data_IF_465371335865
#
_entry.id   IF_465371335865
#
_cell.length_a   1.000
_cell.length_b   1.000
_cell.length_c   1.000
_cell.angle_alpha   90.00
_cell.angle_beta   90.00
_cell.angle_gamma   90.00
#
_symmetry.space_group_name_H-M   'P 1'
#
loop_
_entity.id
_entity.type
_entity.pdbx_description
1 polymer ?
#
# COMPACT_ATOMS: atom_id res chain seq x y z
N UNK A 1 40.23 31.67 -48.59
CA UNK A 1 40.35 32.16 -47.23
C UNK A 1 39.65 30.76 -46.27
N UNK A 2 40.40 29.96 -45.75
CA UNK A 2 40.04 28.81 -45.37
C UNK A 2 40.22 29.53 -43.16
N UNK A 3 38.47 29.48 -43.09
CA UNK A 3 38.94 29.17 -41.41
C UNK A 3 38.85 28.21 -40.72
N UNK A 4 39.79 27.82 -40.54
CA UNK A 4 40.27 26.81 -39.46
C UNK A 4 39.36 26.86 -38.35
N UNK A 5 38.33 25.72 -38.36
CA UNK A 5 37.46 25.94 -37.12
C UNK A 5 38.28 24.88 -36.14
N UNK A 6 38.58 25.32 -34.98
CA UNK A 6 39.15 24.98 -33.78
C UNK A 6 37.99 23.65 -33.08
N UNK A 7 37.83 22.81 -33.65
CA UNK A 7 37.51 21.55 -33.14
C UNK A 7 37.66 21.32 -31.72
N UNK A 8 37.33 22.16 -30.58
CA UNK A 8 37.68 21.69 -29.15
C UNK A 8 37.15 20.41 -28.82
N UNK A 9 38.17 19.65 -28.46
CA UNK A 9 37.43 18.63 -27.91
C UNK A 9 37.77 18.33 -26.26
N UNK A 10 36.51 17.80 -25.64
CA UNK A 10 36.31 17.78 -24.49
C UNK A 10 38.01 16.77 -23.74
N UNK A 11 38.22 17.80 -22.24
CA UNK A 11 39.01 17.13 -21.56
C UNK A 11 38.52 16.08 -21.10
N UNK A 12 39.56 15.27 -20.42
CA UNK A 12 39.21 14.06 -19.74
C UNK A 12 39.18 14.61 -18.11
N UNK A 13 39.64 16.01 -18.44
CA UNK A 13 39.28 16.23 -16.66
C UNK A 13 37.87 17.39 -16.58
N UNK A 14 36.84 17.54 -17.83
CA UNK A 14 36.09 18.01 -18.00
C UNK A 14 35.32 17.06 -17.87
N UNK A 15 35.12 15.47 -17.96
CA UNK A 15 33.87 14.40 -18.51
C UNK A 15 34.23 14.02 -16.77
N UNK A 16 35.52 14.21 -16.33
CA UNK A 16 35.46 13.63 -14.88
C UNK A 16 34.22 14.03 -14.28
N UNK A 17 34.68 16.14 -14.18
CA UNK A 17 33.74 17.07 -13.28
C UNK A 17 32.33 16.83 -13.72
N UNK A 18 32.01 16.64 -15.15
CA UNK A 18 30.58 16.62 -15.64
C UNK A 18 29.89 14.94 -15.11
N UNK A 19 30.37 14.24 -14.93
CA UNK A 19 30.01 12.63 -14.56
C UNK A 19 29.96 12.91 -12.82
N UNK A 20 31.23 13.38 -12.53
CA UNK A 20 30.45 13.70 -10.78
C UNK A 20 29.54 14.56 -10.45
N UNK A 21 29.48 15.38 -11.09
CA UNK A 21 28.34 16.61 -11.18
C UNK A 21 27.08 15.65 -11.25
N UNK A 22 26.63 14.78 -12.24
CA UNK A 22 25.66 14.23 -12.67
C UNK A 22 25.24 13.14 -11.73
N UNK A 23 26.50 12.54 -11.15
CA UNK A 23 25.94 11.44 -10.15
C UNK A 23 25.48 11.90 -9.04
N UNK A 24 26.14 13.08 -8.46
CA UNK A 24 25.65 13.99 -7.30
C UNK A 24 24.28 14.28 -7.13
N UNK A 25 24.10 15.24 -9.07
CA UNK A 25 22.35 15.12 -8.72
C UNK A 25 21.71 14.09 -9.01
N UNK A 26 21.85 13.00 -9.91
CA UNK A 26 21.16 11.56 -10.02
C UNK A 26 20.51 10.84 -8.33
N UNK A 27 21.74 10.84 -7.27
CA UNK A 27 21.58 10.89 -6.06
C UNK A 27 20.33 11.58 -4.82
N UNK A 28 20.20 13.27 -5.35
CA UNK A 28 19.25 13.97 -4.94
C UNK A 28 18.20 14.07 -5.59
N UNK A 29 18.04 13.18 -7.06
CA UNK A 29 16.76 13.01 -7.34
C UNK A 29 15.99 11.98 -6.65
N UNK A 30 16.69 10.91 -7.02
CA UNK A 30 16.24 9.97 -6.47
C UNK A 30 15.84 9.87 -4.88
N UNK A 31 16.32 10.63 -4.37
CA UNK A 31 15.96 11.03 -2.56
C UNK A 31 14.39 11.20 -2.35
N UNK A 32 14.34 12.61 -3.61
CA UNK A 32 13.12 13.48 -3.48
C UNK A 32 12.30 12.36 -3.95
N UNK A 33 12.01 12.01 -5.10
CA UNK A 33 11.20 10.88 -5.83
C UNK A 33 10.47 9.66 -4.85
N UNK A 34 11.61 9.32 -3.93
CA UNK A 34 11.17 7.93 -2.98
C UNK A 34 10.02 8.45 -2.01
N UNK A 35 10.29 9.86 -1.82
CA UNK A 35 9.73 10.82 -0.73
C UNK A 35 8.37 10.80 -0.66
N UNK A 36 8.42 11.46 -1.84
CA UNK A 36 7.19 11.74 -2.63
C UNK A 36 6.33 10.68 -3.10
N UNK A 37 6.77 9.41 -3.51
CA UNK A 37 6.28 8.60 -3.63
C UNK A 37 5.93 7.67 -2.83
N UNK A 38 6.53 7.85 -0.79
CA UNK A 38 6.03 7.47 -0.12
C UNK A 38 5.05 8.13 0.50
N UNK A 39 5.03 9.50 0.27
CA UNK A 39 3.56 10.18 0.82
C UNK A 39 2.59 9.93 -0.56
N UNK A 40 2.50 9.89 -1.24
CA UNK A 40 1.10 9.46 -2.66
C UNK A 40 0.80 8.23 -2.15
N UNK A 41 1.84 7.24 -1.54
CA UNK A 41 1.19 5.42 -1.06
C UNK A 41 0.18 6.03 0.29
N UNK A 42 0.99 6.51 0.98
CA UNK A 42 -0.15 6.90 2.57
C UNK A 42 -1.15 7.26 2.24
N UNK A 43 -1.36 8.34 1.42
CA UNK A 43 -2.47 9.26 1.21
C UNK A 43 -3.14 7.62 0.50
N UNK A 44 -2.87 7.44 -0.44
CA UNK A 44 -3.08 5.91 -1.11
C UNK A 44 -4.10 4.70 -0.09
N UNK A 45 -3.16 4.72 1.11
CA UNK A 45 -3.72 3.54 1.94
C UNK A 45 -4.65 3.75 3.00
N UNK A 46 -4.73 5.79 3.11
CA UNK A 46 -5.83 6.14 3.57
C UNK A 46 -7.48 6.15 3.12
N UNK A 47 -7.16 6.43 1.49
CA UNK A 47 -8.24 6.16 0.20
C UNK A 47 -9.11 4.47 0.76
N UNK A 48 -7.85 3.71 0.47
CA UNK A 48 -8.52 2.40 0.97
C UNK A 48 -9.00 1.95 2.18
N UNK A 49 -8.28 2.50 3.23
CA UNK A 49 -9.11 2.48 4.73
C UNK A 49 -10.33 3.24 4.73
N UNK A 50 -10.62 4.46 4.03
CA UNK A 50 -12.53 4.86 3.62
C UNK A 50 -13.41 3.72 2.64
N UNK A 51 -12.83 3.37 1.70
CA UNK A 51 -13.30 2.17 1.37
C UNK A 51 -13.39 1.38 2.21
N UNK A 52 -12.69 0.41 2.79
CA UNK A 52 -12.86 -0.51 3.39
C UNK A 52 -14.02 -0.47 4.76
N UNK A 53 -13.45 0.63 5.49
CA UNK A 53 -14.91 1.63 5.89
C UNK A 53 -15.96 1.34 5.86
N UNK A 54 -15.97 2.11 4.43
CA UNK A 54 -18.07 1.80 3.86
C UNK A 54 -18.17 0.69 3.86
N UNK A 55 -17.37 -0.63 3.20
CA UNK A 55 -17.54 -1.67 3.27
C UNK A 55 -17.81 -2.46 4.29
N UNK A 56 -17.05 -2.60 5.45
CA UNK A 56 -17.97 -2.80 7.07
C UNK A 56 -19.20 -2.62 7.17
N UNK A 57 -18.82 -0.98 6.81
CA UNK A 57 -20.69 -0.25 7.30
C UNK A 57 -21.55 -1.51 6.63
N UNK A 58 -22.02 -1.57 5.11
CA UNK A 58 -22.68 -2.24 4.55
C UNK A 58 -22.73 -3.12 5.32
N UNK A 59 -21.57 -4.33 5.29
CA UNK A 59 -21.71 -5.28 6.24
C UNK A 59 -22.28 -5.64 6.96
N UNK A 60 -21.94 -4.99 8.27
CA UNK A 60 -22.54 -4.60 9.42
C UNK A 60 -24.23 -4.06 9.59
N UNK A 61 -24.87 -3.19 8.46
CA UNK A 61 -26.15 -2.67 8.39
C UNK A 61 -26.85 -4.16 7.25
N UNK A 62 -26.16 -5.12 7.30
CA UNK A 62 -27.17 -6.84 6.65
C UNK A 62 -26.66 -7.47 7.80
N UNK A 63 -25.67 -7.69 7.77
CA UNK A 63 -25.67 -8.95 9.21
C UNK A 63 -25.64 -8.61 10.79
N UNK A 64 -25.73 -7.26 10.77
CA UNK A 64 -25.99 -6.74 12.59
C UNK A 64 -24.60 -6.50 12.96
N UNK A 65 -23.48 -7.42 12.59
CA UNK A 65 -22.36 -7.07 13.65
C UNK A 65 -21.17 -6.86 12.60
N UNK A 66 -19.67 -6.66 12.76
CA UNK A 66 -18.64 -6.91 11.71
C UNK A 66 -18.11 -8.38 11.91
N UNK A 67 -17.22 -8.86 10.54
CA UNK A 67 -16.68 -10.09 10.62
C UNK A 67 -16.01 -10.37 11.40
N UNK A 68 -16.41 -11.36 12.06
CA UNK A 68 -15.21 -11.99 12.95
C UNK A 68 -14.19 -12.62 13.00
N UNK A 69 -13.23 -11.83 13.62
CA UNK A 69 -11.98 -12.45 13.76
C UNK A 69 -11.21 -13.81 14.59
N UNK A 70 -10.71 -14.75 13.89
CA UNK A 70 -10.58 -15.85 14.74
C UNK A 70 -9.71 -15.55 15.74
N UNK A 71 -8.66 -15.14 15.19
CA UNK A 71 -7.12 -15.07 16.22
C UNK A 71 -6.35 -13.34 15.82
N UNK A 72 -6.11 -12.74 16.84
CA UNK A 72 -5.27 -11.82 16.95
C UNK A 72 -2.98 -12.51 16.46
N UNK A 73 -3.05 -12.19 15.45
CA UNK A 73 -1.71 -12.59 15.47
C UNK A 73 -1.13 -12.03 13.86
N UNK A 74 -0.25 -10.80 13.75
CA UNK A 74 0.07 -10.50 12.66
C UNK A 74 0.56 -12.00 11.26
N UNK A 75 0.82 -12.98 12.08
CA UNK A 75 1.56 -14.16 11.23
C UNK A 75 -0.13 -14.79 10.99
N UNK A 76 -1.07 -14.34 10.74
CA UNK A 76 -2.31 -14.54 9.89
C UNK A 76 -2.45 -13.53 8.94
N UNK A 77 -2.08 -12.44 8.92
CA UNK A 77 -2.84 -11.18 8.18
C UNK A 77 -3.02 -11.91 7.10
N UNK A 78 -2.49 -12.98 6.23
CA UNK A 78 -3.01 -13.19 5.12
C UNK A 78 -4.33 -13.77 4.98
N UNK A 79 -4.43 -15.34 6.15
CA UNK A 79 -5.88 -15.75 6.18
C UNK A 79 -6.97 -14.62 6.64
N UNK A 80 -6.61 -13.59 7.24
CA UNK A 80 -7.61 -12.45 7.93
C UNK A 80 -8.07 -12.05 7.00
N UNK A 81 -7.17 -11.20 5.51
CA UNK A 81 -7.53 -10.67 5.00
C UNK A 81 -8.17 -11.07 3.66
N UNK A 82 -7.88 -12.80 3.69
CA UNK A 82 -8.91 -13.75 2.82
C UNK A 82 -10.20 -13.79 3.14
N UNK A 83 -10.38 -14.06 4.51
CA UNK A 83 -11.23 -14.25 4.99
C UNK A 83 -12.29 -12.52 5.28
N UNK A 84 -11.74 -11.86 5.45
CA UNK A 84 -12.59 -10.22 5.22
C UNK A 84 -12.73 -10.27 3.78
N UNK A 85 -11.91 -10.07 2.84
CA UNK A 85 -12.32 -9.90 1.53
C UNK A 85 -13.55 -11.12 1.12
N UNK A 86 -13.36 -12.02 1.50
CA UNK A 86 -14.92 -12.96 1.07
C UNK A 86 -16.15 -12.73 1.76
N UNK A 87 -16.14 -12.18 2.70
CA UNK A 87 -17.40 -11.85 3.89
C UNK A 87 -17.96 -10.50 3.26
N UNK A 88 -17.11 -9.77 3.03
CA UNK A 88 -17.48 -8.57 2.23
C UNK A 88 -17.66 -8.78 1.12
N UNK A 89 -17.19 -9.27 0.16
CA UNK A 89 -18.17 -9.55 -1.04
C UNK A 89 -19.45 -10.44 -1.20
N UNK A 90 -19.30 -11.64 -0.09
CA UNK A 90 -20.71 -12.04 -0.27
C UNK A 90 -21.81 -11.11 0.19
N UNK A 91 -21.42 -9.93 0.69
CA UNK A 91 -22.70 -8.53 0.79
C UNK A 91 -22.72 -8.03 -0.34
N UNK A 92 -23.73 -7.75 -1.10
CA UNK A 92 -24.15 -7.08 -2.47
C UNK A 92 -23.88 -5.32 -2.16
N UNK A 93 -24.10 -4.58 -1.06
CA UNK A 93 -23.78 -3.56 -0.61
C UNK A 93 -21.60 -3.40 -0.33
N UNK A 94 -21.75 -4.17 0.38
CA UNK A 94 -19.96 -4.20 0.72
C UNK A 94 -19.80 -4.62 -0.74
N UNK A 95 -19.62 -5.23 -1.51
CA UNK A 95 -18.74 -5.84 -2.55
C UNK A 95 -19.08 -4.71 -3.57
N UNK A 96 -20.13 -3.87 -3.75
CA UNK A 96 -19.90 -2.42 -4.85
C UNK A 96 -18.67 -1.51 -4.28
N UNK A 97 -18.78 -1.72 -3.06
CA UNK A 97 -17.71 -0.46 -2.55
C UNK A 97 -16.29 -1.46 -2.59
N UNK A 98 -16.20 -2.33 -2.14
CA UNK A 98 -15.01 -3.25 -2.49
C UNK A 98 -14.33 -3.32 -3.92
N UNK A 99 -14.88 -3.41 -4.90
CA UNK A 99 -14.91 -3.56 -6.03
C UNK A 99 -14.38 -1.74 -6.60
N UNK A 100 -14.53 -0.49 -5.43
CA UNK A 100 -13.84 0.32 -6.16
C UNK A 100 -12.28 0.48 -5.58
N UNK A 101 -12.12 -0.34 -4.89
CA UNK A 101 -10.60 -0.65 -4.63
C UNK A 101 -9.59 -1.16 -5.55
N UNK A 102 -8.31 -0.28 -5.85
CA UNK A 102 -8.10 -0.60 -7.09
C UNK A 102 -7.25 -2.08 -7.52
N UNK A 103 -7.38 -2.98 -8.51
CA UNK A 103 -7.13 -4.02 -8.86
C UNK A 103 -5.87 -4.02 -8.38
N UNK A 104 -4.90 -3.55 -8.78
CA UNK A 104 -3.48 -3.53 -8.44
C UNK A 104 -3.22 -3.94 -6.96
N UNK A 105 -4.03 -3.93 -5.91
CA UNK A 105 -4.12 -3.70 -4.47
C UNK A 105 -4.67 -5.46 -4.40
N UNK A 106 -5.60 -5.75 -5.24
CA UNK A 106 -6.10 -7.04 -4.72
C UNK A 106 -5.75 -8.39 -5.34
N UNK A 107 -4.80 -9.04 -4.71
CA UNK A 107 -4.25 -10.81 -5.36
C UNK A 107 -4.74 -11.71 -4.33
N UNK A 108 -3.92 -13.27 -4.87
CA UNK A 108 -4.68 -14.28 -4.33
C UNK A 108 -2.91 -14.57 -4.47
N UNK A 109 -2.03 -15.00 -3.83
CA UNK A 109 -0.80 -15.38 -3.27
C UNK A 109 -0.56 -16.10 -2.41
N UNK A 110 -1.51 -15.98 -1.37
CA UNK A 110 -1.41 -17.03 -0.07
C UNK A 110 -2.18 -18.42 -0.06
N UNK A 111 -3.52 -18.09 -0.79
CA UNK A 111 -4.46 -18.90 -1.10
C UNK A 111 -4.09 -19.71 -2.34
N UNK A 112 -5.59 -20.75 -2.58
CA UNK A 112 -5.51 -21.23 -4.45
C UNK A 112 -6.09 -20.78 -4.58
N UNK A 113 -6.53 -20.48 -6.15
CA UNK A 113 -7.21 -20.38 -7.06
C UNK A 113 -8.14 -20.05 -7.25
N UNK A 114 -9.07 -20.91 -5.85
CA UNK A 114 -10.65 -20.65 -5.36
C UNK A 114 -11.08 -19.78 -4.04
N UNK A 115 -9.31 -19.83 -3.43
CA UNK A 115 -9.33 -18.72 -2.13
C UNK A 115 -10.05 -17.42 -2.66
N UNK A 116 -10.90 -16.75 -1.64
CA UNK A 116 -10.76 -15.21 -2.12
C UNK A 116 -9.29 -14.20 -1.60
N UNK A 117 -9.58 -13.61 -2.10
CA UNK A 117 -7.88 -12.73 -2.51
C UNK A 117 -7.50 -11.81 -1.43
N UNK A 118 -6.69 -11.17 -1.31
CA UNK A 118 -5.90 -10.46 -0.34
C UNK A 118 -5.68 -9.34 -0.68
N UNK A 119 -6.23 -8.05 0.27
CA UNK A 119 -6.11 -6.70 -0.01
C UNK A 119 -4.96 -6.26 0.54
N UNK A 120 -4.05 -5.79 -0.14
CA UNK A 120 -2.55 -5.32 -0.10
C UNK A 120 -2.70 -3.82 0.26
N UNK A 121 -1.30 -3.35 1.47
CA UNK A 121 -1.46 -2.16 1.23
C UNK A 121 -0.46 -1.57 -0.20
N UNK A 122 -0.15 -0.16 -0.32
CA UNK A 122 0.70 0.31 -1.64
C UNK A 122 2.36 -0.04 -1.56
N UNK A 123 2.61 -0.41 -0.31
CA UNK A 123 3.96 -1.05 0.16
C UNK A 123 4.46 -2.70 -0.48
N UNK A 124 3.14 -3.55 -0.89
CA UNK A 124 2.95 -4.74 -1.17
C UNK A 124 2.84 -5.68 0.08
N UNK A 125 2.40 -5.23 1.12
CA UNK A 125 1.91 -5.77 2.49
C UNK A 125 0.52 -6.33 2.34
N UNK A 126 -0.16 -7.57 2.94
CA UNK A 126 -0.76 -7.67 3.31
C UNK A 126 -1.73 -7.15 4.34
N UNK A 127 -2.66 -6.46 4.24
CA UNK A 127 -3.68 -5.81 5.39
C UNK A 127 -4.02 -6.40 6.60
N UNK A 128 -3.78 -5.98 7.44
CA UNK A 128 -4.38 -7.04 8.70
C UNK A 128 -5.62 -6.13 9.08
N UNK A 129 -6.48 -7.10 9.06
CA UNK A 129 -7.92 -6.81 9.89
C UNK A 129 -7.50 -7.23 10.96
N UNK A 130 -8.32 -6.10 12.37
CA UNK A 130 -8.33 -6.73 13.77
C UNK A 130 -10.06 -6.18 14.36
N UNK A 131 -10.49 -7.40 14.81
CA UNK A 131 -11.57 -7.04 15.34
C UNK A 131 -12.35 -7.60 16.18
N UNK A 132 -12.33 -7.55 17.47
CA UNK A 132 -13.21 -7.30 18.72
C UNK A 132 -14.42 -7.62 18.87
N UNK A 133 -15.27 -8.38 19.84
CA UNK A 133 -16.83 -8.47 19.68
C UNK A 133 -16.57 -7.39 21.16
N UNK A 134 -17.70 -5.82 20.40
CA UNK A 134 -17.91 -4.98 21.55
C UNK A 134 -16.76 -3.77 21.37
N UNK A 135 -16.11 -3.73 20.31
CA UNK A 135 -15.24 -2.75 19.82
C UNK A 135 -15.70 -1.51 18.98
N UNK A 136 -15.95 -0.18 19.38
CA UNK A 136 -17.10 0.31 18.32
C UNK A 136 -16.73 -0.42 16.84
N UNK A 137 -16.12 -0.35 15.99
CA UNK A 137 -15.21 -0.21 14.58
C UNK A 137 -14.50 -1.21 14.70
N UNK A 138 -14.04 -2.05 13.41
CA UNK A 138 -12.54 -2.77 13.50
C UNK A 138 -11.76 -1.98 13.35
N UNK A 139 -10.53 -2.60 13.13
CA UNK A 139 -8.79 -1.80 12.98
C UNK A 139 -8.39 -2.53 11.57
N UNK A 140 -7.96 -1.55 10.78
CA UNK A 140 -7.57 -1.87 9.67
C UNK A 140 -6.03 -1.40 10.06
N UNK A 141 -5.03 -2.51 9.40
CA UNK A 141 -3.40 -2.26 9.72
C UNK A 141 -3.09 -2.30 8.45
N UNK A 142 -2.23 -1.18 8.01
CA UNK A 142 -1.18 -1.29 7.48
C UNK A 142 0.52 -1.26 7.58
N UNK A 143 1.32 -2.66 7.44
CA UNK A 143 2.53 -2.54 7.68
C UNK A 143 3.46 -1.65 7.24
N UNK A 144 3.19 -0.35 6.61
CA UNK A 144 3.73 0.46 6.02
C UNK A 144 5.00 0.64 5.09
N UNK A 145 6.00 2.00 5.29
CA UNK A 145 6.85 1.28 4.14
C UNK A 145 8.20 0.23 4.65
N UNK A 146 8.25 0.31 5.59
CA UNK A 146 9.52 -0.92 5.88
C UNK A 146 8.89 -2.06 6.00
N UNK A 147 7.22 -2.27 5.71
CA UNK A 147 6.67 -3.72 5.93
C UNK A 147 6.75 -4.99 7.22
N UNK A 148 6.66 -4.42 8.46
CA UNK A 148 7.12 -4.91 9.48
C UNK A 148 5.81 -4.88 10.81
N UNK A 149 5.21 -5.18 10.89
CA UNK A 149 3.96 -5.50 11.56
C UNK A 149 4.32 -4.95 13.20
N UNK A 150 3.84 -4.25 13.93
CA UNK A 150 4.16 -4.03 15.43
C UNK A 150 5.18 -3.02 15.34
N UNK A 151 5.30 -2.15 15.06
CA UNK A 151 5.95 -0.95 15.17
C UNK A 151 5.70 0.33 14.82
N UNK A 152 6.27 1.12 14.81
CA UNK A 152 6.35 3.02 14.76
C UNK A 152 5.29 3.45 13.49
N UNK A 153 5.80 2.62 12.30
CA UNK A 153 5.84 3.15 10.90
C UNK A 153 4.32 2.37 10.56
N UNK A 154 3.64 0.98 11.15
CA UNK A 154 2.66 0.62 10.83
C UNK A 154 1.08 1.96 10.99
N UNK A 155 0.23 2.21 9.83
CA UNK A 155 -0.43 3.06 9.18
C UNK A 155 -1.75 1.91 10.11
N UNK A 156 -2.76 2.85 10.60
CA UNK A 156 -3.99 2.37 10.84
C UNK A 156 -4.90 3.29 10.84
N UNK A 157 -5.84 2.44 10.50
CA UNK A 157 -7.59 3.31 10.21
C UNK A 157 -8.16 4.41 11.75
N UNK A 158 -7.44 3.91 12.66
CA UNK A 158 -7.69 4.35 14.21
C UNK A 158 -6.80 5.69 14.53
N UNK A 159 -5.30 5.40 13.90
CA UNK A 159 -4.38 6.64 14.50
C UNK A 159 -4.82 7.51 13.34
N UNK A 160 -4.66 9.13 13.64
CA UNK A 160 -5.19 10.05 12.99
C UNK A 160 -3.79 11.02 13.13
#
# INVERSE_FOLDING_TARGET
>A
MNTRRYKQGLSLVEMLIVVGLIALLATMVISVASRIDNQSKEKGIESVFVLLEGALEEYKEFQGDFPGQPVKDFTNAAAHSEYLYGELYSIPGSRKILEKISDSLIKNKFGTADSPAEIYDPWGTVLEYRYDPGDNFPELISAGPDRIFGNADDISNRKK
#
